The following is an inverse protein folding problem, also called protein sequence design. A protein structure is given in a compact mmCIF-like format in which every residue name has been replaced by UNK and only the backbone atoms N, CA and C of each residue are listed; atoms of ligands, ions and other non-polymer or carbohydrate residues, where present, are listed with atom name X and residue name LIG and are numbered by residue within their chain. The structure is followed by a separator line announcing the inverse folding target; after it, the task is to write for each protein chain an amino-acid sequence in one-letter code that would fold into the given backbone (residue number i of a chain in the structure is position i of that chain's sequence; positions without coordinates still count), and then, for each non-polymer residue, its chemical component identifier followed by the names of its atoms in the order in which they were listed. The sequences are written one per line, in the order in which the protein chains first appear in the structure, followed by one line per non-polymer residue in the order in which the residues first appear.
data_IF_947920713461
#
_entry.id   IF_947920713461
#
_cell.length_a   1.000
_cell.length_b   1.000
_cell.length_c   1.000
_cell.angle_alpha   90.00
_cell.angle_beta   90.00
_cell.angle_gamma   90.00
#
_symmetry.space_group_name_H-M   'P 1'
#
loop_
_entity.id
_entity.type
_entity.pdbx_description
1 polymer ?
#
# COMPACT_ATOMS: atom_id res chain seq x y z
N UNK A 1 -14.23 -18.67 9.45
CA UNK A 1 -14.32 -17.35 9.03
C UNK A 1 -13.70 -16.07 10.10
N UNK A 2 -12.71 -15.74 10.00
CA UNK A 2 -12.47 -15.08 11.42
C UNK A 2 -12.80 -12.95 10.57
N UNK A 3 -13.08 -12.65 11.70
CA UNK A 3 -13.87 -11.41 10.89
C UNK A 3 -12.97 -10.03 12.37
N UNK A 4 -12.78 -8.97 11.37
CA UNK A 4 -11.44 -7.83 11.84
C UNK A 4 -12.72 -6.70 12.42
N UNK A 5 -12.75 -6.49 13.67
CA UNK A 5 -13.68 -5.48 14.40
C UNK A 5 -13.27 -4.32 14.17
N UNK A 6 -11.85 -4.34 14.40
CA UNK A 6 -10.98 -3.06 14.67
C UNK A 6 -9.24 -2.78 13.85
N UNK A 7 -9.03 -2.12 13.57
CA UNK A 7 -7.78 -2.07 12.72
C UNK A 7 -7.24 -0.74 13.91
N UNK A 8 -5.92 -1.68 13.65
CA UNK A 8 -4.63 -0.70 14.88
C UNK A 8 -4.41 0.65 13.76
N UNK A 9 -4.59 1.72 14.59
CA UNK A 9 -4.70 3.27 13.83
C UNK A 9 -3.37 3.43 14.09
N UNK A 10 -1.69 2.98 14.31
CA UNK A 10 -0.80 3.25 14.08
C UNK A 10 -0.17 2.68 13.12
N UNK A 11 -0.99 1.08 13.13
CA UNK A 11 -0.39 0.43 11.78
C UNK A 11 -0.41 0.90 10.70
N UNK A 12 -1.57 1.37 10.83
CA UNK A 12 -2.55 1.40 9.59
C UNK A 12 -2.21 3.11 9.04
N UNK A 13 -1.83 3.97 9.76
CA UNK A 13 -1.54 4.74 9.40
C UNK A 13 0.12 4.87 8.82
N UNK A 14 1.01 3.74 9.98
CA UNK A 14 2.24 3.58 9.04
C UNK A 14 2.53 3.01 7.68
N UNK A 15 1.46 2.28 7.55
CA UNK A 15 1.26 1.75 6.39
C UNK A 15 1.22 2.83 4.90
N UNK A 16 0.46 3.58 5.39
CA UNK A 16 -0.36 5.01 4.66
C UNK A 16 0.79 6.08 4.24
N UNK A 17 1.46 6.17 5.48
CA UNK A 17 2.45 7.21 5.54
C UNK A 17 3.53 6.95 4.79
N UNK A 18 3.74 5.90 4.34
CA UNK A 18 4.77 4.50 3.82
C UNK A 18 4.48 4.87 1.89
N UNK A 19 3.45 3.91 1.79
CA UNK A 19 2.97 4.37 0.81
C UNK A 19 2.84 5.67 -0.29
N UNK A 20 2.38 6.97 0.90
CA UNK A 20 2.17 8.04 0.07
C UNK A 20 3.53 8.78 0.14
N UNK A 21 4.62 8.26 1.04
CA UNK A 21 6.16 8.96 0.89
C UNK A 21 6.59 8.74 -0.55
N UNK A 22 6.49 7.15 -0.64
CA UNK A 22 6.78 6.54 -2.17
C UNK A 22 6.28 7.67 -3.12
N UNK A 23 5.02 7.45 -3.09
CA UNK A 23 4.50 8.60 -4.19
C UNK A 23 4.57 9.60 -4.43
N UNK A 24 4.99 10.35 -3.46
CA UNK A 24 5.43 11.58 -3.01
C UNK A 24 6.71 12.06 -4.02
N UNK A 25 7.56 11.03 -3.21
CA UNK A 25 9.03 10.87 -3.63
C UNK A 25 9.27 10.55 -5.53
N UNK A 26 8.18 9.84 -5.87
CA UNK A 26 8.45 9.37 -7.18
C UNK A 26 8.00 10.87 -8.45
N UNK A 27 6.93 11.25 -7.66
CA UNK A 27 6.08 12.66 -8.32
C UNK A 27 7.18 13.83 -8.28
N UNK A 28 7.86 13.85 -7.17
CA UNK A 28 8.69 15.00 -6.72
C UNK A 28 9.83 14.40 -8.09
N UNK A 29 10.73 13.18 -8.29
CA UNK A 29 11.38 13.00 -8.73
C UNK A 29 11.00 13.26 -10.95
N UNK A 30 10.19 13.04 -10.89
CA UNK A 30 9.56 13.14 -12.45
C UNK A 30 9.38 14.51 -12.60
N UNK A 31 8.92 15.19 -11.77
CA UNK A 31 8.88 16.99 -12.13
C UNK A 31 10.66 17.52 -12.13
N UNK A 32 11.27 16.89 -11.29
CA UNK A 32 12.55 17.23 -11.45
C UNK A 32 13.28 16.68 -12.87
N UNK A 33 13.14 15.40 -13.71
CA UNK A 33 13.51 15.49 -14.51
C UNK A 33 13.08 16.05 -15.45
N UNK A 34 11.53 16.31 -15.87
CA UNK A 34 11.25 17.15 -16.52
C UNK A 34 11.56 18.76 -16.96
N UNK A 35 11.63 19.32 -15.62
CA UNK A 35 12.65 20.18 -15.30
C UNK A 35 14.15 20.62 -15.76
N UNK A 36 14.68 19.34 -15.96
CA UNK A 36 16.23 19.41 -16.31
C UNK A 36 16.21 19.06 -18.08
N UNK A 37 14.78 18.52 -18.41
CA UNK A 37 14.74 18.57 -19.39
C UNK A 37 14.50 19.60 -20.54
N UNK A 38 13.74 20.34 -19.61
CA UNK A 38 12.97 22.20 -20.51
C UNK A 38 14.58 22.72 -20.26
N UNK A 39 14.95 22.63 -19.30
CA UNK A 39 16.33 23.65 -19.45
C UNK A 39 17.50 23.49 -20.17
N UNK A 40 17.58 22.15 -20.55
CA UNK A 40 18.29 21.39 -21.67
C UNK A 40 18.48 21.83 -22.55
N UNK A 41 16.70 21.55 -22.79
CA UNK A 41 16.31 21.98 -24.28
C UNK A 41 15.96 23.07 -25.42
N UNK A 42 16.12 24.25 -23.91
CA UNK A 42 16.08 25.41 -24.67
C UNK A 42 17.31 26.22 -25.06
N UNK A 43 18.41 25.47 -24.79
CA UNK A 43 19.63 26.12 -24.96
C UNK A 43 19.85 27.33 -23.97
N UNK A 44 19.07 27.82 -22.97
CA UNK A 44 19.22 29.05 -22.63
C UNK A 44 20.66 29.23 -21.51
N UNK A 45 21.60 28.78 -21.81
CA UNK A 45 22.66 28.23 -21.19
C UNK A 45 23.96 29.00 -21.03
N UNK A 46 24.02 30.04 -19.91
CA UNK A 46 25.14 30.86 -19.79
C UNK A 46 26.47 30.34 -18.77
N UNK A 47 25.67 28.80 -18.13
CA UNK A 47 26.99 28.19 -17.73
C UNK A 47 27.98 27.02 -17.80
N UNK A 48 28.54 26.85 -16.95
CA UNK A 48 29.27 24.49 -16.84
C UNK A 48 27.93 23.83 -17.49
N UNK A 49 27.51 23.08 -17.98
CA UNK A 49 26.21 22.37 -17.75
C UNK A 49 26.33 21.31 -17.23
N UNK A 50 27.75 20.70 -16.50
CA UNK A 50 28.05 19.66 -15.43
C UNK A 50 27.50 20.58 -14.18
N UNK A 51 27.70 21.56 -14.06
CA UNK A 51 27.57 22.33 -12.64
C UNK A 51 26.20 22.55 -11.97
N UNK A 52 25.00 22.52 -13.54
CA UNK A 52 23.70 23.39 -13.36
C UNK A 52 23.40 21.93 -13.01
N UNK A 53 23.44 20.51 -14.15
CA UNK A 53 22.59 19.47 -13.97
C UNK A 53 23.15 18.81 -12.24
N UNK A 54 24.48 18.89 -11.78
CA UNK A 54 24.88 18.54 -10.31
C UNK A 54 23.58 19.09 -9.46
N UNK A 55 23.73 20.38 -9.97
CA UNK A 55 22.90 21.33 -8.89
C UNK A 55 21.33 21.19 -9.14
N UNK A 56 20.74 20.65 -9.96
CA UNK A 56 19.30 20.21 -10.35
C UNK A 56 18.84 19.01 -9.38
N UNK A 57 20.28 18.23 -9.95
CA UNK A 57 19.66 17.03 -9.19
C UNK A 57 20.25 16.89 -7.74
N UNK A 58 21.10 17.71 -7.01
CA UNK A 58 20.51 17.90 -5.50
C UNK A 58 19.83 18.25 -5.31
N UNK A 59 19.35 19.98 -5.88
CA UNK A 59 18.17 20.30 -5.45
C UNK A 59 16.75 19.36 -5.64
N UNK A 60 16.64 18.77 -7.18
CA UNK A 60 15.53 17.68 -7.68
C UNK A 60 15.66 16.71 -5.99
N UNK A 61 16.56 16.06 -5.53
CA UNK A 61 16.77 14.84 -4.52
C UNK A 61 16.35 15.65 -3.23
N UNK A 62 16.41 16.88 -2.87
CA UNK A 62 16.44 18.01 -1.47
C UNK A 62 14.59 18.04 -1.62
N UNK A 63 14.26 18.73 -2.97
CA UNK A 63 12.87 18.47 -3.18
C UNK A 63 11.91 16.98 -2.65
N UNK A 64 12.44 15.97 -3.23
CA UNK A 64 11.99 15.03 -3.48
C UNK A 64 11.85 14.60 -1.95
N UNK A 65 13.09 14.40 -1.41
CA UNK A 65 12.96 14.03 0.40
C UNK A 65 11.46 14.90 0.80
N UNK A 66 11.89 16.05 0.98
CA UNK A 66 10.93 16.95 1.78
C UNK A 66 9.67 16.75 1.01
N UNK A 67 9.39 16.51 0.23
CA UNK A 67 8.09 16.56 -0.46
C UNK A 67 7.42 15.10 -0.33
N UNK A 68 8.21 13.97 -0.13
CA UNK A 68 8.08 12.65 0.49
C UNK A 68 7.83 12.77 1.66
N UNK A 69 8.23 13.06 2.65
CA UNK A 69 8.55 13.65 3.94
C UNK A 69 6.94 14.38 4.58
N UNK A 70 6.47 15.51 3.63
CA UNK A 70 4.88 16.11 3.95
C UNK A 70 4.17 15.06 3.14
N UNK A 71 4.09 14.95 1.82
CA UNK A 71 2.89 13.42 1.71
C UNK A 71 2.56 12.44 2.70
N UNK A 72 4.17 11.83 3.10
CA UNK A 72 4.12 10.93 4.20
C UNK A 72 3.34 11.28 5.52
N UNK A 73 3.58 12.27 6.04
CA UNK A 73 2.90 13.07 7.41
C UNK A 73 1.39 12.81 6.64
N UNK A 74 1.02 14.08 5.63
CA UNK A 74 -0.63 13.37 5.04
C UNK A 74 -1.08 12.10 5.34
N UNK A 75 -0.21 11.18 4.25
CA UNK A 75 -0.73 9.67 4.68
C UNK A 75 -1.14 9.36 5.79
N UNK A 76 0.00 9.37 6.89
CA UNK A 76 -0.17 8.95 8.09
C UNK A 76 -1.52 9.84 8.75
N UNK A 77 -1.68 10.72 8.61
CA UNK A 77 -2.74 11.45 9.70
C UNK A 77 -4.21 10.93 8.95
N UNK A 78 -3.97 10.49 7.58
CA UNK A 78 -5.40 10.31 7.00
C UNK A 78 -5.22 8.72 7.12
N UNK A 79 -4.26 7.79 7.15
CA UNK A 79 -4.63 6.44 7.62
C UNK A 79 -5.55 6.38 9.17
N UNK A 80 -4.59 6.84 9.80
CA UNK A 80 -5.18 7.21 11.59
C UNK A 80 -6.69 7.83 11.73
N UNK A 81 -7.25 8.75 10.46
CA UNK A 81 -8.74 9.03 10.51
C UNK A 81 -9.03 7.90 9.86
N UNK A 82 -8.77 7.36 8.81
CA UNK A 82 -9.54 5.96 8.04
C UNK A 82 -9.74 4.87 9.53
N UNK A 83 -8.62 5.02 10.17
CA UNK A 83 -8.86 3.51 10.88
C UNK A 83 -9.67 4.04 11.93
N UNK A 84 -9.91 5.36 12.61
CA UNK A 84 -11.05 5.53 13.26
C UNK A 84 -12.17 5.56 13.07
N UNK A 85 -12.43 5.62 11.65
CA UNK A 85 -13.63 5.97 11.08
C UNK A 85 -14.24 4.40 11.05
N UNK A 86 -13.33 3.36 10.28
CA UNK A 86 -13.55 1.88 10.00
C UNK A 86 -13.94 1.66 11.55
N UNK A 87 -13.09 1.64 12.80
CA UNK A 87 -13.62 1.18 13.79
C UNK A 87 -14.70 1.52 14.95
N UNK A 88 -15.26 2.85 14.69
CA UNK A 88 -16.86 3.74 14.43
C UNK A 88 -17.72 3.06 14.23
N UNK A 89 -17.80 2.26 12.83
CA UNK A 89 -18.88 1.59 11.91
C UNK A 89 -18.97 0.08 12.00
N UNK A 90 -17.75 -0.36 12.34
CA UNK A 90 -17.53 -1.70 12.94
C UNK A 90 -17.72 -2.21 13.94
N UNK A 91 -18.16 -1.12 15.01
CA UNK A 91 -19.03 -1.32 16.24
C UNK A 91 -20.19 -1.06 16.03
N UNK A 92 -20.74 -0.03 14.71
CA UNK A 92 -22.61 -0.61 14.99
C UNK A 92 -22.75 -1.68 13.85
N UNK A 93 -22.10 -2.02 12.48
CA UNK A 93 -22.57 -2.75 12.13
C UNK A 93 -21.90 -4.13 11.60
N UNK A 94 -20.90 -4.32 12.33
CA UNK A 94 -20.16 -5.78 12.23
C UNK A 94 -18.76 -5.19 11.64
N UNK A 95 -17.77 -6.21 11.57
CA UNK A 95 -16.53 -6.05 11.22
C UNK A 95 -16.54 -6.45 9.77
N UNK A 96 -15.69 -6.23 8.97
CA UNK A 96 -14.96 -7.17 7.62
C UNK A 96 -14.93 -8.54 7.93
N UNK A 97 -15.71 -9.68 7.55
CA UNK A 97 -15.43 -11.27 7.52
C UNK A 97 -14.35 -12.03 6.61
N UNK A 98 -13.45 -12.28 7.21
CA UNK A 98 -12.46 -12.72 6.05
C UNK A 98 -12.20 -14.56 6.27
N UNK A 99 -11.63 -14.83 5.46
CA UNK A 99 -11.90 -16.36 4.92
C UNK A 99 -9.97 -16.35 4.91
N UNK A 100 -9.52 -16.84 5.91
CA UNK A 100 -8.00 -17.13 5.68
C UNK A 100 -7.47 -18.19 4.98
N UNK A 101 -6.71 -18.48 3.99
CA UNK A 101 -6.56 -19.61 3.23
C UNK A 101 -6.02 -20.50 3.86
N UNK A 102 -5.07 -20.43 5.29
CA UNK A 102 -4.52 -21.75 5.90
C UNK A 102 -6.05 -22.28 6.43
N UNK A 103 -6.99 -21.85 7.02
CA UNK A 103 -8.70 -22.48 7.61
C UNK A 103 -9.45 -22.64 6.20
N UNK A 104 -9.28 -22.16 4.81
CA UNK A 104 -9.74 -22.57 3.66
C UNK A 104 -8.99 -24.12 3.33
N UNK A 105 -7.86 -23.80 3.85
CA UNK A 105 -7.16 -25.49 3.40
C UNK A 105 -7.64 -26.79 3.75
N UNK A 106 -7.54 -26.44 5.06
CA UNK A 106 -7.67 -27.40 6.39
C UNK A 106 -9.42 -27.87 5.85
N UNK A 107 -10.42 -26.72 5.66
CA UNK A 107 -11.74 -26.97 5.18
C UNK A 107 -11.93 -27.95 4.22
N UNK A 108 -11.23 -27.54 2.88
CA UNK A 108 -11.23 -28.63 1.89
C UNK A 108 -10.80 -29.61 2.34
N UNK A 109 -9.96 -30.30 3.15
CA UNK A 109 -9.02 -31.40 3.16
C UNK A 109 -10.19 -32.00 4.34
N UNK A 110 -10.87 -31.15 5.17
CA UNK A 110 -11.48 -32.22 6.13
C UNK A 110 -12.96 -32.72 5.04
N UNK A 111 -13.55 -31.74 4.38
CA UNK A 111 -14.62 -31.99 3.51
C UNK A 111 -14.47 -33.55 2.17
N UNK A 112 -13.24 -33.11 2.10
CA UNK A 112 -12.61 -34.65 0.65
C UNK A 112 -12.13 -35.87 2.10
N UNK A 113 -11.79 -35.80 2.69
CA UNK A 113 -12.06 -36.75 3.75
C UNK A 113 -13.32 -37.49 4.28
N UNK A 114 -14.48 -36.81 4.25
CA UNK A 114 -15.81 -36.96 4.86
C UNK A 114 -16.39 -37.60 4.02
N UNK A 115 -16.14 -37.05 2.41
CA UNK A 115 -16.68 -37.27 0.96
C UNK A 115 -16.21 -38.64 0.54
N UNK A 116 -14.71 -38.88 1.24
CA UNK A 116 -13.89 -40.38 0.79
C UNK A 116 -14.81 -41.70 1.83
N UNK A 117 -15.04 -41.45 2.95
CA UNK A 117 -15.29 -42.32 4.21
C UNK A 117 -16.99 -42.66 3.85
N UNK A 118 -17.86 -41.60 3.47
CA UNK A 118 -19.23 -41.65 3.23
C UNK A 118 -19.80 -42.45 1.69
N UNK A 119 -18.47 -42.34 0.50
CA UNK A 119 -18.36 -42.99 -0.43
C UNK A 119 -18.03 -44.98 -0.15
N UNK A 120 -16.90 -45.10 1.25
CA UNK A 120 -16.55 -46.31 1.13
C UNK A 120 -17.67 -47.06 1.98
N UNK A 121 -18.77 -46.56 2.79
CA UNK A 121 -19.76 -47.01 3.36
C UNK A 121 -20.53 -47.68 2.72
N UNK A 122 -20.57 -47.00 1.22
CA UNK A 122 -22.41 -47.76 0.45
C UNK A 122 -22.08 -48.87 0.31
N UNK A 123 -23.15 -49.51 0.76
CA UNK A 123 -22.93 -51.06 0.14
C UNK A 123 -23.56 -51.44 -0.96
N UNK A 124 -22.57 -52.11 -1.92
CA UNK A 124 -22.44 -52.45 -3.18
C UNK A 124 -23.92 -53.64 -3.56
N UNK A 125 -24.61 -53.05 -3.90
CA UNK A 125 -25.80 -53.51 -4.67
C UNK A 125 -25.25 -53.97 -5.65
N UNK A 126 -25.36 -55.50 -5.43
CA UNK A 126 -24.81 -56.43 -6.90
C UNK A 126 -25.74 -57.40 -7.05
#
# INVERSE_FOLDING_TARGET
MKEIKSINKMSLAGITALIYGLVGFLIALTVAAFTIAGIVGENDFQGSAALVMLFNIGAGLLLGVLTSLLTALFGWVNGYITAAIYNWFAKKAGGIKIELEEVAAEAKQAKTEEKKEETKNQPTIT
#
